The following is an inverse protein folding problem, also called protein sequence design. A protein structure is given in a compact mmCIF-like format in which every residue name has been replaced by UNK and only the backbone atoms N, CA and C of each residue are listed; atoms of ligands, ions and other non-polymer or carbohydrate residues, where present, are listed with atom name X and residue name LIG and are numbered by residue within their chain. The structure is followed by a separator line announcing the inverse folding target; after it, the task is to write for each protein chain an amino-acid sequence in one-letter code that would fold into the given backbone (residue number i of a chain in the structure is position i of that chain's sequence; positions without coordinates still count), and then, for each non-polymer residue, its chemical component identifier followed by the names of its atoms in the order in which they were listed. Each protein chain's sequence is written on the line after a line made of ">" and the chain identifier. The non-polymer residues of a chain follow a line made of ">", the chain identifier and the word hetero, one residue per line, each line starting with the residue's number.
data_IF_312918473418
#
_entry.id   IF_312918473418
#
_cell.length_a   1.000
_cell.length_b   1.000
_cell.length_c   1.000
_cell.angle_alpha   90.00
_cell.angle_beta   90.00
_cell.angle_gamma   90.00
#
_symmetry.space_group_name_H-M   'P 1'
#
loop_
_entity.id
_entity.type
_entity.pdbx_description
1 polymer ?
#
# COMPACT_ATOMS: atom_id res chain seq x y z
N UNK A 1 20.06 -14.09 14.47
CA UNK A 1 19.37 -14.79 12.95
C UNK A 1 19.10 -13.53 11.66
N UNK A 2 19.53 -13.78 10.52
CA UNK A 2 19.07 -12.30 9.55
C UNK A 2 17.87 -12.30 9.57
N UNK A 3 17.15 -11.71 9.61
CA UNK A 3 15.80 -11.57 9.73
C UNK A 3 15.32 -11.43 7.92
N UNK A 4 14.67 -11.83 7.58
CA UNK A 4 14.51 -12.15 5.81
C UNK A 4 13.20 -11.04 5.84
N UNK A 5 13.70 -9.95 5.93
CA UNK A 5 13.19 -8.60 5.97
C UNK A 5 13.11 -8.05 3.87
N UNK A 6 12.08 -8.22 3.50
CA UNK A 6 12.01 -8.28 2.28
C UNK A 6 12.45 -7.17 1.61
N UNK A 7 13.36 -7.41 0.27
CA UNK A 7 13.51 -6.50 -0.67
C UNK A 7 12.97 -5.57 -2.18
N UNK A 8 13.46 -4.24 -2.44
CA UNK A 8 12.46 -3.81 -3.57
C UNK A 8 12.61 -4.48 -4.69
N UNK A 9 12.41 -6.14 -4.97
CA UNK A 9 11.89 -7.10 -6.06
C UNK A 9 11.79 -6.96 -6.96
N UNK A 10 10.32 -6.37 -6.92
CA UNK A 10 9.30 -6.39 -7.85
C UNK A 10 9.04 -4.97 -8.23
N UNK A 11 9.45 -5.45 -10.05
CA UNK A 11 8.99 -4.40 -11.04
C UNK A 11 7.80 -4.06 -10.73
N UNK A 12 7.79 -2.53 -10.97
CA UNK A 12 6.02 -2.29 -11.06
C UNK A 12 5.51 -1.24 -11.72
N UNK A 13 4.77 -1.36 -12.62
CA UNK A 13 4.37 -0.40 -13.64
C UNK A 13 3.64 0.72 -12.94
N UNK A 14 3.36 0.74 -12.25
CA UNK A 14 2.07 1.76 -11.35
C UNK A 14 0.81 1.43 -11.08
N UNK A 15 0.36 0.54 -12.52
CA UNK A 15 -0.87 0.15 -11.99
C UNK A 15 -0.94 -1.84 -11.61
N UNK A 16 -1.98 -1.36 -10.56
CA UNK A 16 -2.00 -2.83 -9.81
C UNK A 16 -2.42 -4.06 -10.71
N UNK A 17 -2.97 -4.28 -11.55
CA UNK A 17 -3.13 -5.27 -12.96
C UNK A 17 -4.01 -6.46 -11.83
N UNK A 18 -3.14 -7.44 -12.01
CA UNK A 18 -3.92 -8.70 -10.72
C UNK A 18 -3.81 -8.48 -9.42
N UNK A 19 -3.07 -7.31 -8.97
CA UNK A 19 -2.77 -7.47 -7.33
C UNK A 19 -3.58 -7.10 -6.72
N UNK A 20 -4.95 -7.33 -7.07
CA UNK A 20 -6.71 -6.78 -6.78
C UNK A 20 -7.16 -7.80 -5.77
N UNK A 21 -7.81 -7.23 -4.47
CA UNK A 21 -7.99 -7.97 -3.72
C UNK A 21 -9.81 -7.45 -3.32
N UNK A 22 -10.65 -8.82 -2.95
CA UNK A 22 -11.88 -8.78 -3.14
C UNK A 22 -12.55 -8.25 -4.34
N UNK A 23 -12.01 -7.81 -5.75
CA UNK A 23 -12.81 -7.60 -6.62
C UNK A 23 -12.03 -7.74 -8.14
N UNK A 24 -12.47 -7.94 -9.21
CA UNK A 24 -12.01 -8.82 -10.63
C UNK A 24 -12.66 -7.94 -11.44
N UNK A 25 -12.10 -8.38 -12.86
CA UNK A 25 -12.42 -7.26 -14.14
C UNK A 25 -14.37 -7.84 -14.23
N UNK A 26 -14.22 -9.27 -13.67
CA UNK A 26 -16.18 -9.66 -13.97
C UNK A 26 -16.81 -8.73 -12.79
N UNK A 27 -16.25 -8.21 -11.92
CA UNK A 27 -17.87 -7.95 -10.97
C UNK A 27 -18.21 -6.59 -11.24
N UNK A 28 -19.50 -6.26 -11.40
CA UNK A 28 -20.08 -5.43 -11.78
C UNK A 28 -19.78 -3.85 -11.37
N UNK A 29 -19.16 -4.11 -10.03
CA UNK A 29 -18.58 -2.83 -9.49
C UNK A 29 -16.77 -2.66 -9.92
N UNK A 30 -16.17 -3.04 -10.52
CA UNK A 30 -15.03 -3.22 -11.33
C UNK A 30 -14.68 -1.98 -11.65
N UNK A 31 -13.56 -1.51 -11.51
CA UNK A 31 -12.79 0.15 -12.68
C UNK A 31 -11.52 -0.41 -12.10
N UNK A 32 -11.03 -0.34 -13.05
CA UNK A 32 -9.59 0.22 -13.52
C UNK A 32 -8.56 1.40 -13.35
N UNK A 33 -8.26 1.55 -12.11
CA UNK A 33 -7.22 2.74 -11.35
C UNK A 33 -6.09 2.62 -11.85
N UNK A 34 -5.78 2.32 -13.16
CA UNK A 34 -4.50 2.40 -14.07
C UNK A 34 -3.33 2.87 -13.17
N UNK A 35 -3.01 3.94 -12.88
CA UNK A 35 -1.37 4.32 -12.61
C UNK A 35 -1.80 5.28 -11.73
N UNK A 36 -2.80 5.86 -10.74
CA UNK A 36 -3.99 7.52 -10.82
C UNK A 36 -2.95 7.25 -9.02
N UNK A 37 -3.13 6.22 -8.58
CA UNK A 37 -1.92 5.93 -7.12
C UNK A 37 -0.91 6.42 -7.45
N UNK A 38 -0.06 5.45 -7.61
CA UNK A 38 1.70 6.02 -7.99
C UNK A 38 1.92 7.21 -8.80
N UNK A 39 0.83 7.90 -9.79
CA UNK A 39 0.80 9.28 -10.27
C UNK A 39 0.66 10.27 -9.08
N UNK A 40 0.27 9.79 -8.02
CA UNK A 40 -0.29 11.42 -6.99
C UNK A 40 1.14 11.67 -6.29
N UNK A 41 1.98 11.00 -6.25
CA UNK A 41 3.58 10.94 -5.91
C UNK A 41 4.35 11.46 -6.46
N UNK A 42 4.60 13.06 -5.85
CA UNK A 42 5.75 13.66 -6.89
C UNK A 42 6.99 12.70 -6.43
N UNK A 43 7.67 12.48 -5.63
CA UNK A 43 9.01 12.55 -4.80
C UNK A 43 8.86 10.80 -5.36
N UNK A 44 8.03 10.28 -6.45
CA UNK A 44 8.29 8.90 -6.64
C UNK A 44 9.68 8.56 -7.53
N UNK A 45 10.63 7.95 -7.08
CA UNK A 45 11.77 8.07 -8.66
C UNK A 45 11.88 6.56 -8.93
N UNK A 46 11.85 6.49 -10.23
CA UNK A 46 11.97 5.21 -10.74
C UNK A 46 13.75 4.99 -11.37
N UNK A 47 13.77 3.79 -11.16
CA UNK A 47 15.31 3.75 -11.64
C UNK A 47 15.78 4.35 -13.24
N UNK A 48 16.64 4.41 -13.01
CA UNK A 48 17.28 4.43 -14.41
C UNK A 48 17.81 3.50 -15.43
N UNK A 49 17.83 2.17 -14.87
CA UNK A 49 17.68 0.84 -15.64
C UNK A 49 16.50 0.67 -16.30
N UNK A 50 15.48 1.13 -15.60
CA UNK A 50 14.11 1.05 -15.91
C UNK A 50 13.23 2.13 -15.96
N UNK A 51 13.24 3.04 -16.77
CA UNK A 51 12.29 4.39 -16.61
C UNK A 51 10.92 4.29 -16.15
N UNK A 52 10.12 2.97 -16.63
CA UNK A 52 8.64 2.81 -17.11
C UNK A 52 8.36 1.79 -15.76
N UNK A 53 8.99 1.38 -14.67
CA UNK A 53 8.97 0.70 -13.70
C UNK A 53 9.53 1.51 -12.09
N UNK A 54 8.78 0.84 -11.36
CA UNK A 54 9.15 1.39 -9.76
C UNK A 54 9.73 0.09 -9.06
N UNK A 55 10.77 0.24 -7.97
CA UNK A 55 11.37 -1.29 -7.35
C UNK A 55 10.61 -1.21 -5.95
N UNK A 56 9.56 -2.20 -5.98
CA UNK A 56 8.24 -2.47 -4.84
C UNK A 56 8.85 -3.33 -4.05
N UNK A 57 8.76 -3.47 -3.12
CA UNK A 57 8.39 -4.68 -1.73
C UNK A 57 7.02 -5.13 -2.61
N UNK A 58 6.17 -4.58 -2.68
CA UNK A 58 4.84 -5.22 -3.08
C UNK A 58 4.06 -4.06 -3.14
N UNK A 59 3.04 -4.23 -3.90
CA UNK A 59 1.46 -2.99 -4.29
C UNK A 59 0.40 -4.34 -4.71
N UNK A 60 -0.38 -3.53 -4.19
CA UNK A 60 -2.05 -4.44 -3.66
C UNK A 60 -2.48 -3.43 -3.78
N UNK A 61 -4.10 -3.67 -4.88
CA UNK A 61 -5.69 -2.80 -4.71
C UNK A 61 -6.57 -3.64 -3.91
N UNK A 62 -7.50 -2.87 -2.84
CA UNK A 62 -8.37 -3.70 -1.86
C UNK A 62 -9.35 -3.06 -2.52
N UNK A 63 -10.87 -3.86 -2.47
CA UNK A 63 -11.85 -3.10 -2.36
C UNK A 63 -12.61 -3.60 -1.08
N UNK A 64 -12.64 -2.86 -0.10
CA UNK A 64 -13.41 -3.31 1.49
C UNK A 64 -14.63 -2.74 1.26
N UNK A 65 -15.19 -2.30 -0.24
CA UNK A 65 -16.98 -2.39 0.26
C UNK A 65 -17.23 -3.46 -0.09
N UNK A 66 -16.83 -4.14 -0.73
CA UNK A 66 -17.00 -6.18 -0.69
C UNK A 66 -17.20 -6.30 0.28
N UNK A 67 -16.38 -6.26 1.51
CA UNK A 67 -16.57 -7.05 2.17
C UNK A 67 -17.64 -6.35 3.33
N UNK A 68 -17.31 -4.98 3.47
CA UNK A 68 -18.59 -4.76 4.41
C UNK A 68 -20.13 -4.53 3.50
N UNK A 69 -20.15 -4.65 2.32
CA UNK A 69 -21.21 -5.13 1.37
C UNK A 69 -21.55 -6.71 2.03
N UNK A 70 -20.86 -7.23 2.33
CA UNK A 70 -21.22 -8.60 2.35
C UNK A 70 -21.73 -8.79 3.99
N UNK A 71 -21.54 -8.38 4.67
CA UNK A 71 -21.76 -7.94 6.45
C UNK A 71 -23.12 -7.57 6.56
N UNK A 72 -23.82 -6.80 5.46
CA UNK A 72 -25.13 -6.39 5.17
C UNK A 72 -25.98 -6.91 4.73
N UNK A 73 -25.62 -8.48 3.99
CA UNK A 73 -26.40 -9.20 3.23
C UNK A 73 -28.14 -9.51 4.31
N UNK A 74 -27.64 -9.20 5.39
CA UNK A 74 -29.17 -9.73 6.17
C UNK A 74 -30.13 -8.41 6.58
N UNK A 75 -29.16 -6.97 6.42
CA UNK A 75 -29.75 -5.83 6.42
C UNK A 75 -31.24 -5.60 5.39
N UNK A 76 -31.77 -4.23 6.11
CA UNK A 76 -33.17 -4.15 5.28
C UNK A 76 -32.58 -3.69 3.56
N UNK A 77 -33.41 -3.05 2.44
CA UNK A 77 -32.93 -3.00 1.22
C UNK A 77 -32.17 -1.29 1.25
N UNK A 78 -32.83 -0.80 2.21
CA UNK A 78 -32.02 0.51 1.97
C UNK A 78 -30.58 0.25 2.55
N UNK A 79 -30.15 -0.03 3.62
CA UNK A 79 -29.01 -0.18 3.96
C UNK A 79 -28.55 -1.63 3.24
N UNK A 80 -28.27 -2.12 2.58
CA UNK A 80 -27.67 -2.56 1.64
C UNK A 80 -27.38 -1.80 0.64
N UNK A 81 -27.91 -1.16 -0.15
CA UNK A 81 -28.07 0.30 -0.82
C UNK A 81 -26.77 0.86 -1.26
N UNK A 82 -26.65 1.23 0.64
CA UNK A 82 -25.85 1.89 1.09
C UNK A 82 -24.55 1.41 1.40
N UNK A 83 -24.49 0.15 1.70
CA UNK A 83 -22.83 -0.46 1.57
C UNK A 83 -22.48 -0.80 0.29
N UNK A 84 -23.16 -1.28 -0.64
CA UNK A 84 -23.20 -1.28 -2.16
C UNK A 84 -22.58 0.04 -2.79
N UNK A 85 -22.72 1.33 -1.97
CA UNK A 85 -22.11 2.30 -2.81
C UNK A 85 -20.68 2.43 -2.47
N UNK A 86 -20.54 1.90 -1.10
CA UNK A 86 -18.87 1.91 -1.08
C UNK A 86 -18.28 0.86 -1.36
N UNK A 87 -18.66 -0.06 -2.41
CA UNK A 87 -17.81 -0.67 -3.34
C UNK A 87 -17.51 0.12 -4.75
N UNK A 88 -17.68 1.46 -4.56
CA UNK A 88 -16.90 2.22 -5.56
C UNK A 88 -15.93 3.41 -4.90
N UNK A 89 -15.21 2.45 -3.97
CA UNK A 89 -14.04 3.41 -3.17
C UNK A 89 -12.97 2.15 -3.24
N UNK A 90 -11.74 2.31 -3.58
CA UNK A 90 -10.84 1.18 -3.67
C UNK A 90 -9.67 1.78 -2.94
N UNK A 91 -8.82 1.09 -2.21
CA UNK A 91 -7.45 1.23 -1.52
C UNK A 91 -6.36 0.71 -2.00
N UNK A 92 -5.24 1.64 -2.52
CA UNK A 92 -4.26 1.39 -3.28
C UNK A 92 -3.05 1.13 -2.31
N UNK A 93 -2.27 0.45 -2.18
CA UNK A 93 -0.73 0.62 -1.63
C UNK A 93 0.20 0.10 -2.15
N UNK A 94 1.39 1.13 -2.08
CA UNK A 94 2.70 0.11 -2.74
C UNK A 94 3.73 0.59 -1.78
N UNK A 95 4.82 -0.64 -1.28
CA UNK A 95 5.57 -0.82 -0.24
C UNK A 95 7.19 -0.52 -1.04
N UNK A 96 8.27 0.21 -0.77
CA UNK A 96 9.32 0.52 -0.93
C UNK A 96 10.11 0.62 0.05
N UNK A 97 11.39 -0.28 0.02
CA UNK A 97 12.90 -0.17 1.07
C UNK A 97 13.75 0.73 0.79
N UNK A 98 13.59 1.68 1.78
CA UNK A 98 14.45 3.03 1.34
C UNK A 98 15.62 3.07 2.65
N UNK A 99 16.08 1.81 3.11
CA UNK A 99 17.13 1.39 3.51
C UNK A 99 17.19 0.85 5.21
N UNK A 100 18.82 1.15 5.72
CA UNK A 100 18.96 0.87 7.18
C UNK A 100 18.40 2.42 7.67
N UNK A 101 17.84 2.39 8.83
CA UNK A 101 17.24 3.66 9.53
C UNK A 101 17.37 3.09 10.89
N UNK A 102 17.58 4.52 11.94
CA UNK A 102 17.84 4.11 13.59
C UNK A 102 16.53 3.50 13.59
N UNK A 103 16.45 2.17 14.62
CA UNK A 103 15.51 1.44 15.15
C UNK A 103 15.48 2.38 16.68
N UNK A 104 14.69 3.22 17.59
CA UNK A 104 14.52 3.07 18.80
C UNK A 104 13.87 2.68 19.38
N UNK A 105 13.64 1.56 19.50
CA UNK A 105 12.67 0.67 20.21
C UNK A 105 12.87 1.17 21.57
N UNK A 106 11.48 1.63 22.69
CA UNK A 106 11.51 1.89 23.56
C UNK A 106 11.61 0.30 24.44
N UNK A 107 12.74 -0.05 25.12
CA UNK A 107 12.72 -1.00 25.93
C UNK A 107 14.12 -2.06 26.16
N UNK A 108 15.26 -1.56 25.62
CA UNK A 108 16.29 -2.18 24.67
C UNK A 108 17.45 -1.48 25.87
N UNK A 109 17.93 -2.13 26.78
CA UNK A 109 19.11 -1.64 27.52
C UNK A 109 20.12 -1.03 26.87
N UNK A 110 20.83 -0.24 26.85
CA UNK A 110 21.62 0.17 26.02
C UNK A 110 23.19 0.30 27.01
N UNK A 111 24.27 -0.62 26.76
CA UNK A 111 25.16 -0.93 27.54
C UNK A 111 26.18 -0.05 27.32
N UNK A 112 26.81 0.47 28.59
CA UNK A 112 27.71 2.05 28.05
C UNK A 112 29.35 1.43 27.75
N UNK A 113 29.52 1.64 26.41
CA UNK A 113 30.50 1.21 25.84
C UNK A 113 30.43 0.58 24.71
N UNK A 114 29.10 0.39 24.34
CA UNK A 114 28.28 -0.20 22.99
C UNK A 114 28.68 0.71 22.13
N UNK A 115 29.59 0.63 20.71
CA UNK A 115 29.89 1.28 19.60
C UNK A 115 27.47 1.04 19.01
N UNK A 116 27.17 2.10 18.64
CA UNK A 116 25.96 1.68 18.17
C UNK A 116 25.64 1.22 16.69
N UNK A 117 26.64 0.37 16.27
CA UNK A 117 25.98 -0.56 15.50
C UNK A 117 25.14 -1.76 15.19
N UNK A 118 24.19 -1.49 16.40
CA UNK A 118 23.32 -2.84 16.68
C UNK A 118 21.95 -1.97 16.96
N UNK A 119 21.35 -0.71 16.98
CA UNK A 119 20.27 0.08 16.78
C UNK A 119 19.56 0.13 14.93
N UNK A 120 19.98 -0.66 13.92
CA UNK A 120 20.19 -0.33 12.57
C UNK A 120 18.86 -0.90 12.42
N UNK A 121 17.34 -0.77 12.23
CA UNK A 121 16.41 -1.49 11.67
C UNK A 121 16.26 -0.96 10.01
N UNK A 122 15.37 -1.53 9.37
CA UNK A 122 14.95 -1.42 8.41
C UNK A 122 13.79 -0.72 8.14
N UNK A 123 14.00 0.62 7.19
CA UNK A 123 13.07 1.62 6.68
C UNK A 123 12.21 0.84 5.89
N UNK A 124 11.23 1.46 5.46
CA UNK A 124 9.87 1.10 4.39
C UNK A 124 9.41 2.23 4.54
N UNK A 125 8.84 2.53 3.43
CA UNK A 125 8.13 3.94 2.94
C UNK A 125 6.45 3.12 1.97
N UNK A 126 5.53 3.56 2.86
CA UNK A 126 4.19 2.93 2.66
C UNK A 126 3.64 4.14 1.83
N UNK A 127 3.10 4.15 0.80
CA UNK A 127 2.12 5.05 -0.25
C UNK A 127 1.44 3.92 -0.62
N UNK A 128 0.43 5.06 0.20
CA UNK A 128 -1.48 4.29 0.44
C UNK A 128 -2.55 5.94 -0.48
N UNK A 129 -3.73 5.01 -1.18
CA UNK A 129 -4.25 5.50 -1.85
C UNK A 129 -5.99 5.19 -1.88
N UNK A 130 -6.71 6.35 -1.51
CA UNK A 130 -7.90 6.18 -1.64
C UNK A 130 -8.73 6.64 -3.00
N UNK A 131 -9.21 5.50 -3.94
CA UNK A 131 -9.86 6.10 -5.31
C UNK A 131 -11.28 6.10 -4.83
N UNK A 132 -11.70 7.23 -5.39
CA UNK A 132 -13.42 6.81 -5.60
C UNK A 132 -13.47 6.58 -7.44
N UNK A 133 -14.43 5.84 -7.62
CA UNK A 133 -14.51 5.62 -9.28
C UNK A 133 -15.50 6.42 -9.72
N UNK A 134 -15.02 6.46 -10.72
CA UNK A 134 -15.96 7.59 -11.84
C UNK A 134 -15.18 8.83 -12.66
N UNK A 135 -16.16 10.12 -13.24
CA UNK A 135 -15.44 10.97 -13.87
C UNK A 135 -15.34 11.75 -12.71
N UNK A 136 -16.05 12.06 -11.73
CA UNK A 136 -15.77 12.63 -10.32
C UNK A 136 -14.87 11.98 -9.40
N UNK A 137 -13.44 11.31 -9.72
CA UNK A 137 -12.14 10.65 -9.83
C UNK A 137 -11.70 11.81 -8.57
N UNK A 138 -11.86 11.01 -7.56
CA UNK A 138 -10.83 12.08 -5.90
C UNK A 138 -10.58 10.91 -5.95
N UNK A 139 -8.79 10.96 -5.20
CA UNK A 139 -7.50 10.39 -5.23
C UNK A 139 -6.64 11.16 -4.11
N UNK A 140 -7.21 10.08 -2.93
CA UNK A 140 -6.53 10.67 -1.76
C UNK A 140 -5.17 9.95 -1.61
N UNK A 141 -4.22 10.75 -1.63
CA UNK A 141 -2.65 9.78 -1.50
C UNK A 141 -2.08 10.37 0.20
N UNK A 142 -1.67 9.44 0.52
CA UNK A 142 -0.57 9.27 2.09
C UNK A 142 0.53 8.54 1.94
N UNK A 143 1.43 8.98 2.91
CA UNK A 143 2.61 8.30 2.76
C UNK A 143 3.22 8.15 4.17
N UNK A 144 3.57 7.21 4.13
CA UNK A 144 3.97 7.03 5.99
C UNK A 144 5.08 6.35 6.06
N UNK A 145 6.43 6.21 6.80
CA UNK A 145 7.48 5.90 7.25
C UNK A 145 7.72 4.80 8.53
N UNK A 146 7.58 3.03 8.01
CA UNK A 146 8.11 2.67 9.17
C UNK A 146 8.96 1.87 9.10
N UNK A 147 9.58 1.63 10.67
CA UNK A 147 11.48 0.93 11.05
C UNK A 147 10.86 -0.11 11.56
N UNK A 148 11.43 -1.37 10.84
CA UNK A 148 11.44 -2.80 11.38
C UNK A 148 12.58 -3.34 11.89
N UNK A 149 12.82 -3.30 12.97
CA UNK A 149 14.12 -4.27 13.37
C UNK A 149 14.48 -5.05 12.90
N UNK A 150 15.83 -5.19 12.48
CA UNK A 150 16.64 -6.36 11.71
C UNK A 150 17.10 -7.55 12.39
#
# INVERSE_FOLDING_TARGET
>A
AKRNLPSNSKKWNGSMGTSRKNYNSSNSYYYDTQNYCANSFKDLSKPNSAPNFYDVVSSESWNFGKVISDSFRSATSEEKKEAEKLQNYFYEFFVIRIGAAPFRGTGSSVKKGSTDKGNDGMAYRIYGCGLKKGNDRMVVALESVIVLPK
#
